data_IF_806928421970
#
_entry.id   IF_806928421970
#
_cell.length_a   1.000
_cell.length_b   1.000
_cell.length_c   1.000
_cell.angle_alpha   90.00
_cell.angle_beta   90.00
_cell.angle_gamma   90.00
#
_symmetry.space_group_name_H-M   'P 1'
#
loop_
_entity.id
_entity.type
_entity.pdbx_description
1 polymer ?
#
# COMPACT_ATOMS: atom_id res chain seq x y z
N UNK A 1 -14.53 37.54 18.37
CA UNK A 1 -15.23 37.20 19.63
C UNK A 1 -15.96 38.73 19.72
N UNK A 2 -17.33 38.55 19.79
CA UNK A 2 -18.05 39.07 20.38
C UNK A 2 -19.20 38.99 21.71
N UNK A 3 -18.24 40.05 22.76
CA UNK A 3 -19.16 39.47 24.11
C UNK A 3 -19.91 41.04 23.92
N UNK A 4 -21.53 40.71 24.43
CA UNK A 4 -21.77 42.14 25.05
C UNK A 4 -22.31 41.19 26.71
N UNK A 5 -22.32 41.53 27.04
CA UNK A 5 -22.49 41.80 28.91
C UNK A 5 -23.98 41.13 28.86
N UNK A 6 -24.35 39.93 29.48
CA UNK A 6 -25.44 39.19 30.13
C UNK A 6 -26.19 38.05 29.69
N UNK A 7 -25.19 37.60 27.99
CA UNK A 7 -25.69 36.65 27.39
C UNK A 7 -24.66 35.53 27.80
N UNK A 8 -25.41 34.39 28.25
CA UNK A 8 -24.42 32.72 28.11
C UNK A 8 -23.71 32.90 26.57
N UNK A 9 -22.54 32.66 26.21
CA UNK A 9 -21.95 32.00 24.73
C UNK A 9 -23.00 31.05 23.87
N UNK A 10 -23.18 31.25 22.72
CA UNK A 10 -23.98 29.64 22.43
C UNK A 10 -22.99 28.99 22.48
N UNK A 11 -23.38 27.19 22.61
CA UNK A 11 -22.46 26.09 22.23
C UNK A 11 -21.83 26.88 20.86
N UNK A 12 -20.55 26.11 20.72
CA UNK A 12 -19.74 25.53 19.78
C UNK A 12 -20.33 24.38 19.28
N UNK A 13 -21.29 24.67 18.22
CA UNK A 13 -21.13 23.42 17.35
C UNK A 13 -19.48 23.01 16.58
N UNK A 14 -19.54 21.59 16.96
CA UNK A 14 -18.32 21.12 16.34
C UNK A 14 -18.95 20.22 14.83
N UNK A 15 -19.09 20.08 13.53
CA UNK A 15 -19.17 19.50 12.68
C UNK A 15 -17.68 18.54 12.52
N UNK A 16 -18.39 17.25 12.61
CA UNK A 16 -17.52 16.34 11.91
C UNK A 16 -17.30 16.35 10.27
N UNK A 17 -16.19 16.30 9.72
CA UNK A 17 -15.87 16.05 8.12
C UNK A 17 -15.26 14.74 8.34
N UNK A 18 -16.19 13.46 7.58
CA UNK A 18 -15.50 12.26 7.42
C UNK A 18 -15.03 11.93 5.93
N UNK A 19 -13.92 12.60 5.68
CA UNK A 19 -13.71 12.11 4.05
C UNK A 19 -13.80 10.80 3.85
N UNK A 20 -14.48 10.60 3.47
CA UNK A 20 -14.26 9.04 2.26
C UNK A 20 -13.76 8.99 0.81
N UNK A 21 -12.62 8.48 1.28
CA UNK A 21 -11.65 8.72 -0.16
C UNK A 21 -11.99 7.10 -0.07
N UNK A 22 -11.78 6.77 -1.38
CA UNK A 22 -12.06 5.28 -1.96
C UNK A 22 -10.46 4.59 -1.55
N UNK A 23 -10.49 3.63 -1.06
CA UNK A 23 -8.95 2.54 -0.40
C UNK A 23 -8.81 1.84 -2.23
N UNK A 24 -6.91 2.11 -2.32
CA UNK A 24 -6.86 1.54 -3.29
C UNK A 24 -6.44 0.15 -2.92
N UNK A 25 -6.85 -0.72 -4.10
CA UNK A 25 -6.42 -2.53 -4.34
C UNK A 25 -4.94 -2.57 -3.50
N UNK A 26 -5.11 -4.08 -3.06
CA UNK A 26 -3.61 -4.46 -2.85
C UNK A 26 -3.19 -4.81 -3.93
N UNK A 27 -1.88 -4.67 -4.31
CA UNK A 27 -1.08 -5.60 -5.10
C UNK A 27 -1.27 -7.08 -4.94
N UNK A 28 -1.43 -7.92 -6.48
CA UNK A 28 -1.24 -9.20 -6.56
C UNK A 28 0.57 -9.53 -7.08
N UNK A 29 0.99 -10.87 -6.85
CA UNK A 29 1.97 -11.36 -7.07
C UNK A 29 2.23 -12.63 -8.16
N UNK A 30 2.68 -12.79 -9.32
CA UNK A 30 2.46 -13.77 -9.89
C UNK A 30 4.35 -13.99 -10.44
N UNK A 31 4.80 -15.29 -10.37
CA UNK A 31 3.74 -16.16 -9.94
C UNK A 31 3.63 -15.90 -8.15
N UNK A 32 2.68 -16.41 -7.60
CA UNK A 32 2.03 -15.75 -6.23
C UNK A 32 3.45 -16.33 -4.65
N UNK A 33 3.23 -16.32 -4.11
CA UNK A 33 4.26 -17.44 -2.87
C UNK A 33 4.17 -18.34 -2.80
N UNK A 34 5.31 -19.09 -2.79
CA UNK A 34 5.09 -20.84 -2.85
C UNK A 34 6.52 -21.21 -2.92
N UNK A 35 6.98 -22.50 -2.91
CA UNK A 35 8.39 -22.82 -2.52
C UNK A 35 8.76 -23.80 -4.61
N UNK A 36 9.94 -23.23 -4.65
CA UNK A 36 10.51 -23.21 -6.14
C UNK A 36 11.74 -24.13 -6.01
N UNK A 37 11.67 -24.74 -7.60
CA UNK A 37 12.92 -25.52 -7.46
C UNK A 37 13.95 -24.45 -8.18
N UNK A 38 13.54 -23.58 -8.79
CA UNK A 38 14.28 -22.76 -9.56
C UNK A 38 13.91 -21.34 -9.35
N UNK A 39 15.32 -20.05 -9.21
CA UNK A 39 14.55 -18.95 -9.92
C UNK A 39 13.06 -18.52 -10.15
N UNK A 40 12.74 -17.36 -9.36
CA UNK A 40 11.24 -16.83 -10.38
C UNK A 40 11.61 -15.78 -10.66
N UNK A 41 10.93 -15.49 -11.68
CA UNK A 41 10.37 -13.90 -12.74
C UNK A 41 9.15 -13.38 -11.79
N UNK A 42 9.44 -12.96 -10.89
CA UNK A 42 8.32 -12.27 -10.43
C UNK A 42 7.56 -10.95 -11.25
N UNK A 43 6.37 -10.62 -10.87
CA UNK A 43 5.40 -9.43 -11.61
C UNK A 43 4.90 -9.00 -10.44
N UNK A 44 4.11 -7.70 -10.44
CA UNK A 44 3.80 -7.27 -9.37
C UNK A 44 2.03 -6.19 -10.54
N UNK A 45 1.04 -6.85 -9.96
CA UNK A 45 -0.15 -6.05 -10.92
C UNK A 45 -1.23 -5.41 -9.51
N UNK A 46 -1.70 -4.26 -10.37
CA UNK A 46 -2.73 -4.04 -9.36
C UNK A 46 -3.94 -3.52 -10.08
N UNK A 47 -5.46 -3.42 -9.39
CA UNK A 47 -6.45 -3.64 -9.74
C UNK A 47 -6.95 -2.12 -10.68
N UNK A 48 -5.88 -1.30 -9.50
CA UNK A 48 -6.91 0.12 -9.69
C UNK A 48 -5.83 0.94 -10.59
N UNK A 49 -6.88 1.59 -11.20
CA UNK A 49 -6.36 2.13 -12.45
C UNK A 49 -4.61 3.22 -12.15
N UNK A 50 -3.87 3.50 -12.69
CA UNK A 50 -3.40 3.92 -12.22
C UNK A 50 -2.31 4.69 -11.05
N UNK A 51 -2.66 2.76 -10.37
CA UNK A 51 -1.56 2.66 -9.19
C UNK A 51 -0.23 2.82 -9.49
N UNK A 52 0.25 3.53 -8.60
CA UNK A 52 1.92 3.21 -8.82
C UNK A 52 2.11 2.30 -7.26
N UNK A 53 3.40 1.50 -7.86
CA UNK A 53 3.17 0.13 -6.91
C UNK A 53 4.96 0.34 -6.22
N UNK A 54 4.92 0.49 -5.25
CA UNK A 54 6.09 0.27 -4.34
C UNK A 54 6.24 -0.95 -3.39
N UNK A 55 7.31 -1.35 -3.40
CA UNK A 55 7.56 -2.49 -3.02
C UNK A 55 9.11 -2.87 -2.42
N UNK A 56 9.33 -4.07 -1.31
CA UNK A 56 10.24 -4.65 -0.39
C UNK A 56 10.66 -6.07 -0.49
N UNK A 57 12.12 -6.17 -1.11
CA UNK A 57 12.21 -7.57 -1.07
C UNK A 57 13.19 -8.73 0.17
N UNK A 58 13.27 -7.64 1.50
CA UNK A 58 14.07 -8.06 2.62
C UNK A 58 12.63 -8.43 3.27
N UNK A 59 11.49 -8.73 3.30
CA UNK A 59 10.11 -8.34 4.16
C UNK A 59 9.74 -7.33 4.45
N UNK A 60 10.27 -6.03 4.92
CA UNK A 60 10.02 -4.92 5.40
C UNK A 60 8.77 -4.18 5.05
N UNK A 61 8.23 -3.61 5.65
CA UNK A 61 6.96 -2.96 5.09
C UNK A 61 7.28 -1.70 4.02
N UNK A 62 6.43 -1.54 3.12
CA UNK A 62 6.77 -1.14 2.18
C UNK A 62 5.95 0.39 2.04
N UNK A 63 6.71 1.73 1.69
CA UNK A 63 6.18 3.03 1.90
C UNK A 63 6.33 3.50 0.27
N UNK A 64 5.93 4.67 0.03
CA UNK A 64 6.23 5.81 -0.99
C UNK A 64 7.79 5.88 -1.69
N UNK A 65 8.49 5.94 0.20
CA UNK A 65 9.82 5.60 0.04
C UNK A 65 10.78 4.50 -1.07
N UNK A 66 10.40 3.56 -0.83
CA UNK A 66 10.57 2.00 -1.23
C UNK A 66 10.53 2.11 -3.01
N UNK A 67 10.90 1.05 -3.34
CA UNK A 67 11.41 0.79 -4.87
C UNK A 67 10.05 1.03 -5.59
N UNK A 68 9.95 1.70 -6.39
CA UNK A 68 9.13 1.81 -7.56
C UNK A 68 9.06 0.34 -8.35
N UNK A 69 7.91 -0.36 -8.45
CA UNK A 69 8.06 -1.19 -9.28
C UNK A 69 7.77 -0.85 -10.66
N UNK A 70 8.47 -0.69 -11.71
CA UNK A 70 9.34 -0.66 -12.92
C UNK A 70 8.45 -1.76 -14.11
N UNK A 71 9.04 -2.76 -13.62
CA UNK A 71 8.68 -4.64 -14.23
C UNK A 71 9.25 -5.41 -13.78
N UNK A 72 9.04 -6.24 -14.27
CA UNK A 72 9.46 -7.89 -13.82
C UNK A 72 10.65 -8.07 -13.03
N UNK A 73 11.01 -8.68 -11.83
CA UNK A 73 12.48 -8.73 -11.14
C UNK A 73 12.84 -10.30 -10.88
N UNK A 74 13.79 -10.92 -10.96
CA UNK A 74 13.97 -12.28 -10.46
C UNK A 74 14.16 -11.85 -8.84
N UNK A 75 13.89 -13.21 -8.36
CA UNK A 75 13.76 -14.03 -6.92
C UNK A 75 15.02 -15.28 -6.84
N UNK A 76 16.45 -15.08 -6.60
CA UNK A 76 16.94 -15.88 -6.92
C UNK A 76 16.96 -16.94 -5.61
N UNK A 77 16.79 -16.29 -4.64
CA UNK A 77 16.99 -17.23 -3.29
C UNK A 77 15.43 -16.73 -2.19
N UNK A 78 15.56 -17.73 -1.24
CA UNK A 78 14.22 -17.06 -0.41
C UNK A 78 14.32 -15.75 0.03
N UNK A 79 13.16 -15.18 -0.22
CA UNK A 79 13.08 -14.03 -0.21
C UNK A 79 11.36 -13.01 0.19
N UNK A 80 10.86 -12.63 0.54
CA UNK A 80 9.65 -11.77 1.09
C UNK A 80 9.61 -10.82 0.41
N UNK A 81 8.86 -10.59 -0.49
CA UNK A 81 8.33 -9.39 -1.28
C UNK A 81 6.85 -9.05 -0.35
N UNK A 82 7.52 -8.09 -0.13
CA UNK A 82 5.99 -6.86 0.25
C UNK A 82 5.52 -5.59 -0.56
N UNK A 83 4.48 -5.53 -0.75
CA UNK A 83 4.09 -4.24 -1.29
C UNK A 83 2.67 -3.61 -1.43
N UNK A 84 2.77 -1.79 -1.63
CA UNK A 84 1.34 -1.48 -1.60
C UNK A 84 1.32 -0.45 -2.88
N UNK A 85 0.15 -0.39 -3.57
CA UNK A 85 -0.30 0.19 -4.09
C UNK A 85 -0.75 1.88 -3.92
N UNK A 86 -0.68 2.72 -4.67
CA UNK A 86 -1.08 4.61 -3.82
C UNK A 86 -1.69 4.98 -5.41
N UNK A 87 -2.94 5.04 -5.32
CA UNK A 87 -3.37 6.55 -6.10
C UNK A 87 -3.35 7.62 -5.56
N UNK A 88 -3.46 8.72 -6.57
CA UNK A 88 -3.47 10.02 -5.74
C UNK A 88 -4.91 10.33 -5.26
N UNK A 89 -4.89 11.25 -4.24
CA UNK A 89 -6.24 11.08 -3.78
C UNK A 89 -7.24 9.72 -3.37
N UNK A 90 -6.33 9.05 -3.04
CA UNK A 90 -7.31 7.32 -3.09
C UNK A 90 -6.34 7.23 -1.17
N UNK A 91 -6.82 6.48 -0.44
CA UNK A 91 -6.22 5.88 0.22
C UNK A 91 -4.94 4.70 0.08
N UNK A 92 -3.76 4.50 0.36
CA UNK A 92 -3.31 3.51 0.09
C UNK A 92 -4.06 2.33 0.23
N UNK A 93 -3.12 1.08 -0.52
CA UNK A 93 -3.65 -0.12 -0.28
C UNK A 93 -3.58 -0.50 1.11
N UNK A 94 -3.90 -1.79 1.37
CA UNK A 94 -3.14 -2.83 2.45
C UNK A 94 -1.93 -3.48 1.66
N UNK A 95 -1.18 -3.65 2.65
CA UNK A 95 0.41 -4.43 1.78
C UNK A 95 -0.18 -5.81 1.91
N UNK A 96 0.55 -5.99 0.63
CA UNK A 96 0.14 -7.27 0.49
C UNK A 96 1.50 -7.73 0.42
N UNK A 97 1.68 -9.19 0.73
CA UNK A 97 2.87 -10.01 1.22
C UNK A 97 3.23 -11.54 0.53
N UNK A 98 4.21 -12.23 -0.24
CA UNK A 98 4.19 -13.00 -1.16
C UNK A 98 5.66 -13.74 -0.34
N UNK A 99 5.92 -14.94 -0.29
CA UNK A 99 7.01 -14.93 0.21
C UNK A 99 7.84 -16.59 -0.50
N UNK A 100 8.66 -16.22 -0.75
CA UNK A 100 9.21 -17.50 -2.21
C UNK A 100 10.29 -18.10 -1.45
N UNK A 101 10.13 -19.53 -1.39
CA UNK A 101 11.22 -20.56 -0.90
C UNK A 101 11.83 -20.89 -2.27
N UNK A 102 13.19 -20.96 -2.62
CA UNK A 102 14.17 -21.27 -3.58
C UNK A 102 14.79 -22.17 -3.32
N UNK A 103 14.73 -23.26 -3.39
CA UNK A 103 15.16 -24.65 -3.34
C UNK A 103 16.71 -24.68 -4.06
N UNK A 104 18.39 -24.51 -3.58
CA UNK A 104 18.99 -24.83 -4.31
C UNK A 104 19.32 -26.55 -4.46
#
# INVERSE_FOLDING_TARGET
MATAPGFTPSAVASATYTLIQPQTAPPTFSPGGGTYLLPQRVTISDASPGAAIYYTTDGSTPTTSSTQYTGPFLVLTTTTVRAIAVVPGWSPSSVASASYFVLL
#
